data_IF_917805695008
#
_entry.id   IF_917805695008
#
_cell.length_a   1.000
_cell.length_b   1.000
_cell.length_c   1.000
_cell.angle_alpha   90.00
_cell.angle_beta   90.00
_cell.angle_gamma   90.00
#
_symmetry.space_group_name_H-M   'P 1'
#
loop_
_entity.id
_entity.type
_entity.pdbx_description
1 polymer ?
#
# COMPACT_ATOMS: atom_id res chain seq x y z
N UNK A 1 -0.99 -19.37 43.87
CA UNK A 1 -0.55 -18.16 43.12
C UNK A 1 -0.83 -18.42 41.96
N UNK A 2 -1.78 -17.27 41.80
CA UNK A 2 -2.05 -17.18 40.17
C UNK A 2 -1.53 -16.64 38.91
N UNK A 3 -0.60 -16.81 38.43
CA UNK A 3 0.01 -16.14 37.21
C UNK A 3 -0.79 -14.45 36.71
N UNK A 4 -0.56 -13.37 37.03
CA UNK A 4 -1.38 -12.56 36.74
C UNK A 4 -1.85 -12.43 35.17
N UNK A 5 -2.97 -11.98 35.09
CA UNK A 5 -3.81 -12.46 33.61
C UNK A 5 -3.21 -11.43 32.57
N UNK A 6 -2.22 -10.60 32.45
CA UNK A 6 -0.94 -9.85 31.76
C UNK A 6 0.07 -10.93 30.77
N UNK A 7 0.15 -11.98 31.49
CA UNK A 7 1.20 -12.68 31.32
C UNK A 7 0.86 -13.92 29.77
N UNK A 8 -0.50 -13.91 29.76
CA UNK A 8 -0.63 -14.97 29.09
C UNK A 8 -1.32 -14.48 27.19
N UNK A 9 -1.43 -13.58 27.77
CA UNK A 9 -1.72 -12.38 26.32
C UNK A 9 -1.05 -11.35 25.22
N UNK A 10 0.02 -10.87 25.95
CA UNK A 10 1.13 -9.94 25.40
C UNK A 10 1.99 -10.83 24.37
N UNK A 11 2.50 -12.39 25.01
CA UNK A 11 3.71 -12.54 23.14
C UNK A 11 2.52 -12.97 22.43
N UNK A 12 1.03 -13.09 22.25
CA UNK A 12 0.53 -13.52 21.26
C UNK A 12 -0.25 -12.33 20.22
N UNK A 13 -0.10 -10.69 21.20
CA UNK A 13 -0.50 -9.76 20.78
C UNK A 13 0.31 -9.15 19.62
N UNK A 14 2.07 -9.66 20.28
CA UNK A 14 3.28 -8.97 19.57
C UNK A 14 3.37 -9.89 18.27
N UNK A 15 3.47 -11.18 18.18
CA UNK A 15 3.50 -12.30 17.19
C UNK A 15 2.07 -11.44 16.12
N UNK A 16 1.01 -11.25 16.70
CA UNK A 16 0.13 -10.20 15.46
C UNK A 16 0.72 -9.71 15.17
N UNK A 17 1.08 -8.70 15.87
CA UNK A 17 1.74 -7.34 15.38
C UNK A 17 2.94 -7.08 14.34
N UNK A 18 3.86 -8.66 14.70
CA UNK A 18 4.45 -8.87 13.62
C UNK A 18 4.57 -9.06 12.15
N UNK A 19 3.68 -10.06 12.42
CA UNK A 19 3.25 -10.96 11.10
C UNK A 19 1.92 -9.97 10.53
N UNK A 20 1.66 -8.89 10.73
CA UNK A 20 0.55 -7.62 10.35
C UNK A 20 2.17 -7.03 9.62
N UNK A 21 2.97 -6.71 9.97
CA UNK A 21 3.90 -5.83 9.85
C UNK A 21 4.51 -6.45 8.92
N UNK A 22 5.21 -7.85 9.03
CA UNK A 22 5.41 -8.60 7.64
C UNK A 22 4.60 -8.13 6.30
N UNK A 23 3.26 -8.98 6.52
CA UNK A 23 2.71 -8.64 5.42
C UNK A 23 2.35 -7.10 5.14
N UNK A 24 1.89 -6.13 5.49
CA UNK A 24 2.50 -4.96 4.96
C UNK A 24 3.49 -4.40 3.86
N UNK A 25 4.63 -4.69 4.49
CA UNK A 25 6.06 -4.81 3.63
C UNK A 25 5.86 -6.04 2.04
N UNK A 26 5.77 -6.94 2.29
CA UNK A 26 5.86 -7.86 1.26
C UNK A 26 4.60 -6.89 0.33
N UNK A 27 3.32 -6.74 0.88
CA UNK A 27 2.63 -6.08 0.09
C UNK A 27 2.95 -4.79 -0.28
N UNK A 28 3.45 -3.75 0.19
CA UNK A 28 3.54 -2.68 -0.50
C UNK A 28 4.96 -3.18 -1.67
N UNK A 29 5.67 -4.04 -1.73
CA UNK A 29 6.70 -4.66 -2.36
C UNK A 29 6.51 -4.95 -3.68
N UNK A 30 5.22 -5.87 -3.43
CA UNK A 30 4.46 -6.49 -4.35
C UNK A 30 3.74 -5.21 -5.09
N UNK A 31 3.20 -4.41 -5.19
CA UNK A 31 2.63 -2.95 -5.71
C UNK A 31 4.19 -2.79 -6.14
N UNK A 32 5.34 -2.48 -5.82
CA UNK A 32 6.20 -1.84 -6.13
C UNK A 32 6.53 -2.71 -7.73
N UNK A 33 6.84 -3.91 -7.22
CA UNK A 33 7.54 -4.73 -8.69
C UNK A 33 6.23 -5.06 -9.19
N UNK A 34 5.11 -4.51 -9.24
CA UNK A 34 3.81 -4.75 -10.03
C UNK A 34 4.44 -3.24 -11.50
N UNK A 35 4.42 -2.29 -10.40
CA UNK A 35 4.36 -0.81 -11.13
C UNK A 35 5.47 -0.91 -12.00
N UNK A 36 6.53 -1.27 -11.34
CA UNK A 36 7.93 -1.04 -11.94
C UNK A 36 7.76 -2.41 -13.43
N UNK A 37 7.35 -3.61 -13.62
CA UNK A 37 7.03 -4.78 -14.53
C UNK A 37 6.13 -3.62 -15.63
N UNK A 38 4.97 -3.43 -14.78
CA UNK A 38 4.31 -2.11 -16.32
C UNK A 38 4.51 -1.08 -16.67
N UNK A 39 5.54 -0.27 -16.05
CA UNK A 39 6.35 0.97 -15.96
C UNK A 39 7.46 0.53 -17.44
N UNK A 40 8.05 -0.73 -16.89
CA UNK A 40 9.75 -0.98 -17.70
C UNK A 40 8.57 -0.85 -19.35
N UNK A 41 7.80 -1.89 -19.34
CA UNK A 41 7.18 -2.16 -20.65
C UNK A 41 7.31 -0.99 -21.52
N UNK A 42 6.94 0.24 -20.85
CA UNK A 42 6.62 1.71 -21.45
C UNK A 42 7.25 2.40 -21.33
N UNK A 43 8.72 2.17 -20.83
CA UNK A 43 9.64 3.09 -20.83
C UNK A 43 10.80 2.78 -21.37
N UNK A 44 10.53 2.86 -22.45
CA UNK A 44 12.23 2.70 -23.38
C UNK A 44 12.82 4.25 -23.60
N UNK A 45 12.66 4.95 -23.66
CA UNK A 45 13.13 6.06 -23.86
C UNK A 45 13.77 7.13 -22.15
N UNK A 46 12.79 6.34 -20.90
CA UNK A 46 13.71 7.03 -19.76
C UNK A 46 13.65 5.68 -19.00
N UNK A 47 14.50 5.22 -18.65
CA UNK A 47 14.72 3.83 -17.60
C UNK A 47 14.16 4.14 -16.74
N UNK A 48 13.14 3.54 -15.65
CA UNK A 48 12.64 4.02 -14.44
C UNK A 48 13.77 3.04 -13.90
N UNK A 49 14.96 3.67 -12.46
CA UNK A 49 15.48 3.94 -11.96
C UNK A 49 14.18 2.31 -10.62
N UNK A 50 14.66 1.81 -10.88
CA UNK A 50 13.73 0.51 -10.00
C UNK A 50 13.83 1.03 -8.89
N UNK A 51 15.41 1.38 -8.27
CA UNK A 51 15.35 1.90 -6.36
C UNK A 51 14.22 2.59 -6.33
N UNK A 52 13.50 3.57 -7.10
CA UNK A 52 12.60 4.83 -7.05
C UNK A 52 11.41 3.99 -6.09
N UNK A 53 10.59 3.28 -6.85
CA UNK A 53 9.63 2.60 -6.53
C UNK A 53 9.81 1.50 -4.81
N UNK A 54 11.08 0.70 -5.35
CA UNK A 54 11.70 -0.05 -4.35
C UNK A 54 11.63 0.72 -2.75
N UNK A 55 12.06 2.09 -3.04
CA UNK A 55 12.41 2.54 -1.61
C UNK A 55 10.47 3.34 -1.28
N UNK A 56 10.10 3.80 -2.57
CA UNK A 56 8.49 4.45 -1.85
C UNK A 56 8.29 2.65 -1.35
N UNK A 57 8.17 1.32 -1.95
CA UNK A 57 7.61 0.24 -0.87
C UNK A 57 8.70 0.11 0.56
N UNK A 58 9.69 0.69 0.66
CA UNK A 58 9.82 0.09 1.96
C UNK A 58 9.67 1.48 2.86
N UNK A 59 9.57 2.70 2.47
CA UNK A 59 8.52 3.73 3.31
C UNK A 59 7.66 3.68 3.73
N UNK A 60 6.76 3.41 2.53
CA UNK A 60 4.70 3.43 2.40
C UNK A 60 4.84 1.50 3.42
N UNK A 61 5.77 0.60 3.21
CA UNK A 61 4.94 -0.57 3.37
C UNK A 61 5.89 -0.46 4.89
N UNK A 62 6.67 0.33 5.23
CA UNK A 62 7.32 0.45 6.70
C UNK A 62 6.29 1.40 7.81
N UNK A 63 5.70 2.34 6.67
CA UNK A 63 4.76 3.39 7.53
C UNK A 63 3.42 2.39 7.55
N UNK A 64 3.11 1.69 6.77
CA UNK A 64 1.97 0.53 7.31
C UNK A 64 2.18 -0.53 7.95
N UNK A 65 3.58 -0.71 7.79
CA UNK A 65 3.67 -2.74 9.21
C UNK A 65 3.73 -1.15 10.25
N UNK A 66 4.54 -0.40 10.29
CA UNK A 66 4.19 0.22 11.99
C UNK A 66 2.86 0.46 12.54
N UNK A 67 1.55 1.14 11.58
CA UNK A 67 0.64 1.45 11.63
C UNK A 67 -0.49 -0.10 12.03
N UNK A 68 -0.38 -1.09 11.57
CA UNK A 68 -0.81 -2.41 11.47
C UNK A 68 -0.46 -2.47 12.60
N UNK A 69 0.95 -2.49 13.34
CA UNK A 69 1.46 -3.29 14.55
C UNK A 69 0.63 -2.39 15.62
N UNK A 70 0.55 -1.33 15.84
CA UNK A 70 -0.15 -0.22 16.48
C UNK A 70 -0.97 -0.57 16.98
N UNK A 71 -2.23 -0.90 15.31
CA UNK A 71 -3.53 -1.02 15.63
C UNK A 71 -3.40 -2.41 16.27
N UNK A 72 -2.84 -3.39 16.11
CA UNK A 72 -3.53 -4.40 16.70
C UNK A 72 -2.69 -5.22 18.20
N UNK A 73 -1.50 -4.03 18.43
CA UNK A 73 -1.06 -4.00 20.23
C UNK A 73 -2.10 -2.72 20.86
N UNK A 74 -2.06 -1.89 20.06
CA UNK A 74 -3.41 -0.70 21.02
C UNK A 74 -4.47 -0.80 21.11
N UNK A 75 -5.18 -1.94 19.99
CA UNK A 75 -6.53 -1.85 19.46
C UNK A 75 -7.25 -1.99 21.12
N UNK A 76 -8.82 -1.36 21.35
CA UNK A 76 -9.72 -2.16 22.49
C UNK A 76 -10.09 -3.19 22.57
N UNK A 77 -9.67 -4.00 21.60
CA UNK A 77 -10.55 -5.34 20.93
C UNK A 77 -9.69 -6.29 20.89
N UNK A 78 -9.71 -7.51 21.01
CA UNK A 78 -8.30 -8.83 20.79
C UNK A 78 -8.00 -8.49 19.62
N UNK A 79 -6.62 -8.56 19.11
CA UNK A 79 -5.68 -8.23 18.24
C UNK A 79 -6.51 -9.30 17.22
N UNK A 80 -6.54 -8.64 16.23
CA UNK A 80 -7.27 -9.18 14.83
C UNK A 80 -6.12 -10.41 14.27
N UNK A 81 -6.49 -11.31 14.25
CA UNK A 81 -5.86 -12.38 14.07
C UNK A 81 -5.03 -12.25 12.34
N UNK A 82 -4.00 -13.07 12.40
CA UNK A 82 -3.07 -12.60 11.33
C UNK A 82 -3.97 -12.69 9.99
N UNK A 83 -5.01 -13.55 9.37
CA UNK A 83 -5.62 -13.57 8.54
C UNK A 83 -6.25 -11.90 7.99
N UNK A 84 -6.59 -11.36 8.93
CA UNK A 84 -7.36 -9.97 8.53
C UNK A 84 -6.54 -8.88 8.69
N UNK A 85 -5.33 -8.98 9.66
CA UNK A 85 -4.27 -7.88 8.83
C UNK A 85 -3.56 -8.37 7.71
N UNK A 86 -3.45 -9.46 7.11
CA UNK A 86 -2.80 -9.66 5.88
C UNK A 86 -4.25 -9.29 4.87
N UNK A 87 -6.05 -9.36 4.75
CA UNK A 87 -6.66 -9.14 4.14
C UNK A 87 -6.57 -7.52 4.15
N UNK A 88 -6.47 -6.77 5.61
CA UNK A 88 -6.54 -5.09 5.90
C UNK A 88 -5.13 -4.93 4.14
N UNK A 89 -3.90 -5.10 4.66
CA UNK A 89 -2.97 -5.31 4.30
C UNK A 89 -3.02 -5.41 2.17
N UNK A 90 -3.83 -6.23 2.20
CA UNK A 90 -3.90 -6.92 0.62
C UNK A 90 -4.75 -5.78 -0.09
N UNK A 91 -6.18 -5.07 0.82
CA UNK A 91 -6.97 -4.17 0.05
C UNK A 91 -6.51 -3.13 0.30
N UNK A 92 -5.89 -2.49 0.91
CA UNK A 92 -4.83 -1.80 0.38
C UNK A 92 -3.69 -1.42 -0.47
N UNK A 93 -2.41 -2.58 -0.36
CA UNK A 93 -2.15 -2.37 -1.96
C UNK A 93 -3.03 -2.64 -3.51
N UNK A 94 -3.77 -3.40 -3.12
CA UNK A 94 -4.60 -3.33 -4.01
C UNK A 94 -5.61 -1.74 -4.57
N UNK A 95 -6.00 -1.78 -3.63
CA UNK A 95 -6.75 0.00 -3.71
C UNK A 95 -5.13 0.68 -4.55
N UNK A 96 -3.73 0.67 -3.46
CA UNK A 96 -3.14 1.92 -4.27
C UNK A 96 -3.02 1.23 -5.79
N UNK A 97 -2.76 0.13 -5.85
CA UNK A 97 -2.69 -0.39 -7.43
C UNK A 97 -3.09 0.13 -8.60
N UNK A 98 -4.99 -0.17 -8.24
CA UNK A 98 -5.87 0.11 -8.70
C UNK A 98 -5.66 2.27 -8.81
N UNK A 99 -5.54 2.85 -8.32
CA UNK A 99 -5.53 4.44 -8.59
C UNK A 99 -4.20 4.22 -8.94
N UNK A 100 -3.08 4.16 -8.74
CA UNK A 100 -2.22 4.11 -9.92
C UNK A 100 -2.22 3.85 -11.23
N UNK A 101 -3.05 2.64 -11.45
CA UNK A 101 -3.48 2.15 -12.84
C UNK A 101 -4.52 3.38 -13.38
N UNK A 102 -5.78 3.77 -12.44
CA UNK A 102 -6.59 5.02 -13.02
C UNK A 102 -5.83 6.44 -13.10
N UNK A 103 -5.14 6.72 -12.44
CA UNK A 103 -3.78 8.00 -12.89
C UNK A 103 -3.21 8.16 -13.96
N UNK A 104 -2.65 6.66 -14.59
CA UNK A 104 -1.93 6.14 -16.04
C UNK A 104 -2.77 6.56 -16.78
N UNK A 105 -4.14 5.69 -16.92
CA UNK A 105 -5.51 6.20 -17.96
C UNK A 105 -5.74 7.15 -18.14
N UNK A 106 -6.22 8.14 -17.00
CA UNK A 106 -6.29 9.55 -17.30
C UNK A 106 -5.24 10.05 -17.56
N UNK A 107 -4.20 9.84 -17.37
CA UNK A 107 -3.05 10.72 -18.02
C UNK A 107 -2.87 10.46 -19.55
N UNK A 108 -3.03 9.28 -20.00
CA UNK A 108 -2.97 9.10 -21.26
C UNK A 108 -4.25 9.79 -22.69
N UNK A 109 -5.37 9.48 -21.47
CA UNK A 109 -6.71 10.26 -21.90
C UNK A 109 -6.35 11.71 -22.21
N UNK A 110 -5.16 11.97 -21.07
CA UNK A 110 -5.37 13.87 -21.24
C UNK A 110 -4.08 14.20 -22.14
N UNK A 111 -3.47 13.44 -22.42
CA UNK A 111 -2.33 13.77 -23.57
C UNK A 111 -2.84 13.62 -24.35
N UNK A 112 -4.03 12.60 -24.76
CA UNK A 112 -4.27 12.48 -25.86
C UNK A 112 -5.31 13.40 -26.93
N UNK A 113 -6.25 14.21 -25.58
CA UNK A 113 -7.08 15.49 -25.61
C UNK A 113 -6.27 16.47 -25.97
N UNK A 114 -5.06 16.16 -25.74
CA UNK A 114 -4.03 17.79 -25.92
C UNK A 114 -3.99 18.82 -24.55
N UNK A 115 -5.03 18.15 -23.44
CA UNK A 115 -4.90 18.76 -22.54
C UNK A 115 -3.99 18.61 -20.76
N UNK A 116 -2.67 17.94 -21.41
CA UNK A 116 -1.53 17.81 -20.94
C UNK A 116 -0.34 17.60 -22.05
N UNK A 117 0.42 18.72 -21.62
CA UNK A 117 1.84 18.25 -22.36
C UNK A 117 2.29 19.29 -23.56
N UNK A 118 1.17 20.13 -23.89
CA UNK A 118 1.31 20.96 -24.93
C UNK A 118 2.46 22.41 -24.82
N UNK A 119 2.39 22.89 -23.24
CA UNK A 119 3.03 23.53 -22.36
C UNK A 119 4.06 23.68 -21.25
N UNK A 120 4.61 22.36 -21.60
CA UNK A 120 5.36 21.76 -20.28
C UNK A 120 6.66 21.41 -20.97
N UNK A 121 6.87 21.36 -22.17
CA UNK A 121 8.23 20.86 -22.64
C UNK A 121 8.02 19.37 -23.04
N UNK A 122 7.55 18.58 -22.08
CA UNK A 122 7.44 17.15 -21.72
C UNK A 122 7.23 16.90 -23.23
N UNK A 123 7.83 15.26 -23.14
CA UNK A 123 8.24 14.63 -24.94
C UNK A 123 7.01 14.56 -25.29
N UNK A 124 6.34 14.28 -26.03
CA UNK A 124 4.76 14.18 -26.58
C UNK A 124 4.57 12.57 -26.95
N UNK A 125 5.10 11.97 -25.50
CA UNK A 125 4.47 10.59 -25.41
C UNK A 125 3.89 10.06 -24.41
N UNK A 126 2.29 9.60 -24.53
CA UNK A 126 1.86 9.48 -23.87
C UNK A 126 2.33 8.43 -22.07
N UNK A 127 3.57 7.57 -22.73
CA UNK A 127 3.92 6.87 -21.55
C UNK A 127 4.52 7.45 -20.50
N UNK A 128 5.26 8.75 -20.56
CA UNK A 128 5.95 9.50 -19.66
C UNK A 128 5.08 10.24 -18.54
N UNK A 129 4.40 10.98 -19.63
CA UNK A 129 2.87 11.05 -18.86
C UNK A 129 2.19 10.17 -17.53
N UNK A 130 2.00 9.04 -18.14
CA UNK A 130 1.54 7.76 -17.59
C UNK A 130 2.40 7.45 -16.23
N UNK A 131 3.88 7.44 -17.04
CA UNK A 131 4.63 7.02 -15.59
C UNK A 131 4.91 8.20 -14.34
N UNK A 132 4.49 9.80 -14.74
CA UNK A 132 4.63 10.74 -13.20
C UNK A 132 3.56 10.56 -12.99
N UNK A 133 2.22 10.19 -13.60
CA UNK A 133 0.73 10.24 -13.03
C UNK A 133 1.12 9.10 -12.04
N UNK A 134 1.36 7.72 -12.42
CA UNK A 134 1.86 6.54 -11.95
C UNK A 134 2.44 7.03 -10.16
N UNK A 135 3.50 7.19 -10.71
CA UNK A 135 4.87 7.70 -9.54
C UNK A 135 3.87 8.75 -8.50
N UNK A 136 3.34 9.41 -8.73
CA UNK A 136 2.85 10.97 -7.78
C UNK A 136 1.39 10.40 -7.58
N UNK A 137 0.57 9.48 -8.19
CA UNK A 137 -0.48 8.44 -7.19
C UNK A 137 0.21 7.84 -6.14
N UNK A 138 1.10 6.85 -6.28
CA UNK A 138 1.48 5.91 -5.52
C UNK A 138 1.94 6.68 -4.18
N UNK A 139 2.81 8.38 -4.32
CA UNK A 139 3.25 8.85 -3.29
C UNK A 139 2.20 9.33 -2.51
N UNK A 140 1.13 10.06 -3.02
CA UNK A 140 0.03 10.34 -2.79
C UNK A 140 -1.47 9.69 -2.00
N UNK A 141 -1.06 7.97 -2.09
CA UNK A 141 -1.90 6.79 -1.87
C UNK A 141 -1.17 6.48 -0.71
N UNK A 142 0.14 6.52 -0.14
CA UNK A 142 1.11 5.79 0.75
C UNK A 142 0.59 6.13 1.93
N UNK A 143 0.25 7.73 2.34
CA UNK A 143 0.00 7.88 3.63
C UNK A 143 -1.47 7.66 4.17
N UNK A 144 -2.28 7.56 3.05
CA UNK A 144 -3.57 7.38 3.41
C UNK A 144 -4.59 5.98 3.45
N UNK A 145 -3.69 5.43 2.49
CA UNK A 145 -3.65 3.71 2.64
C UNK A 145 -2.89 3.25 4.43
N UNK A 146 -1.94 3.96 4.63
CA UNK A 146 -1.43 3.32 6.24
C UNK A 146 -2.73 3.80 7.18
N UNK A 147 -2.89 5.45 7.36
CA UNK A 147 -4.02 5.72 8.25
C UNK A 147 -5.46 4.75 7.86
N UNK A 148 -5.75 4.44 6.93
CA UNK A 148 -6.72 3.64 6.56
C UNK A 148 -6.59 1.88 7.63
N UNK A 149 -5.83 1.84 7.13
CA UNK A 149 -5.15 0.33 7.42
C UNK A 149 -4.97 0.38 8.85
N UNK A 150 -4.48 1.53 9.29
CA UNK A 150 -4.71 1.66 10.82
C UNK A 150 -5.96 1.53 11.46
N UNK A 151 -7.05 2.32 11.01
CA UNK A 151 -8.17 2.56 11.72
C UNK A 151 -8.91 1.46 11.35
N UNK A 152 -8.50 0.48 10.58
CA UNK A 152 -9.60 -0.45 10.30
C UNK A 152 -9.64 -1.76 11.06
N UNK A 153 -7.91 -1.75 11.56
CA UNK A 153 -7.76 -2.53 12.46
C UNK A 153 -7.99 -2.16 13.85
N UNK A 154 -7.72 -0.68 14.07
CA UNK A 154 -8.12 -0.19 15.95
C UNK A 154 -9.81 -0.10 15.75
N UNK A 155 -10.96 -0.22 14.43
CA UNK A 155 -12.17 -0.13 14.63
C UNK A 155 -12.70 -1.35 14.71
N UNK A 156 -11.78 -2.22 14.69
CA UNK A 156 -12.32 -3.69 14.97
C UNK A 156 -13.61 -4.20 13.58
N UNK A 157 -13.55 -3.64 12.68
CA UNK A 157 -14.66 -3.70 11.78
C UNK A 157 -14.46 -5.21 10.93
N UNK A 158 -13.74 -5.56 10.46
CA UNK A 158 -13.26 -7.33 10.07
C UNK A 158 -14.26 -8.05 11.15
N UNK A 159 -14.95 -7.86 11.34
CA UNK A 159 -16.06 -9.28 11.01
C UNK A 159 -16.49 -9.79 10.02
N UNK A 160 -15.79 -10.27 9.26
CA UNK A 160 -15.82 -11.11 8.32
C UNK A 160 -16.83 -12.28 9.07
N UNK A 161 -18.14 -12.36 8.68
CA UNK A 161 -18.94 -13.44 9.32
C UNK A 161 -18.67 -14.16 8.39
N UNK A 162 -17.76 -15.42 7.92
CA UNK A 162 -18.04 -16.64 6.96
C UNK A 162 -18.98 -16.86 7.61
N UNK A 163 -20.16 -17.09 6.96
CA UNK A 163 -21.31 -18.28 7.35
C UNK A 163 -20.14 -19.65 6.81
N UNK A 164 -20.26 -20.80 7.68
CA UNK A 164 -19.53 -22.30 8.28
C UNK A 164 -19.64 -22.92 6.45
#
# INVERSE_FOLDING_TARGET
MTAPAWENGAPRRWIAGVAAGAAALLAAQLVALLLIQLLARTSVDQPLESRELLDWGWRWGGVLAVALASGAGLGRRPPAGPRSSARVAVTIAVLTFLICLVAMGLAVVAVRLGLWGQGWGLPSRSTYAAQIAALSAAQWSGLPGAALGAWLLWRGRLRVSVPL
#
